data_IF_320393157191
#
_entry.id   IF_320393157191
#
_cell.length_a   1.000
_cell.length_b   1.000
_cell.length_c   1.000
_cell.angle_alpha   90.00
_cell.angle_beta   90.00
_cell.angle_gamma   90.00
#
_symmetry.space_group_name_H-M   'P 1'
#
loop_
_entity.id
_entity.type
_entity.pdbx_description
1 polymer ?
#
# COMPACT_ATOMS: atom_id res chain seq x y z
N UNK A 1 -5.67 26.78 -0.83
CA UNK A 1 -4.92 25.82 -1.83
C UNK A 1 -4.17 26.92 -2.45
N UNK A 2 -3.25 26.01 -2.88
CA UNK A 2 -1.58 26.52 -2.82
C UNK A 2 -1.22 26.97 -4.54
N UNK A 3 -0.66 27.75 -4.98
CA UNK A 3 -0.62 27.45 -6.33
C UNK A 3 -0.15 26.38 -7.20
N UNK A 4 0.76 25.76 -6.66
CA UNK A 4 1.27 24.05 -6.69
C UNK A 4 -0.35 23.05 -7.03
N UNK A 5 -1.12 23.01 -5.64
CA UNK A 5 -2.36 22.53 -6.01
C UNK A 5 -3.14 22.97 -6.54
N UNK A 6 -3.35 23.80 -7.16
CA UNK A 6 -4.09 24.35 -8.55
C UNK A 6 -3.76 23.54 -9.89
N UNK A 7 -2.29 23.74 -10.22
CA UNK A 7 -1.82 23.08 -11.12
C UNK A 7 -1.53 21.44 -11.31
N UNK A 8 -1.75 21.07 -9.75
CA UNK A 8 -2.00 19.83 -9.82
C UNK A 8 -3.09 19.19 -10.39
N UNK A 9 -4.17 19.68 -9.69
CA UNK A 9 -5.45 19.68 -9.56
C UNK A 9 -5.87 20.28 -11.63
N UNK A 10 -5.04 20.79 -11.69
CA UNK A 10 -5.55 20.69 -13.74
C UNK A 10 -5.43 20.26 -14.08
N UNK A 11 -4.16 19.49 -13.59
CA UNK A 11 -3.64 17.89 -14.68
C UNK A 11 -4.57 17.50 -14.90
N UNK A 12 -5.28 16.66 -16.27
CA UNK A 12 -5.86 15.35 -16.92
C UNK A 12 -5.15 14.21 -15.96
N UNK A 13 -6.18 13.57 -15.83
CA UNK A 13 -6.21 12.05 -14.56
C UNK A 13 -5.30 11.48 -15.39
N UNK A 14 -5.21 11.20 -16.92
CA UNK A 14 -4.35 10.40 -17.13
C UNK A 14 -2.86 10.97 -17.25
N UNK A 15 -2.75 12.32 -16.79
CA UNK A 15 -1.39 12.75 -16.15
C UNK A 15 -0.65 12.57 -14.76
N UNK A 16 -1.92 12.36 -14.34
CA UNK A 16 -1.64 12.11 -12.49
C UNK A 16 -1.36 10.78 -12.67
N UNK A 17 -2.16 10.01 -13.26
CA UNK A 17 -1.87 8.56 -13.33
C UNK A 17 -0.18 8.15 -13.17
N UNK A 18 0.09 8.56 -14.50
CA UNK A 18 1.40 8.36 -15.07
C UNK A 18 2.40 9.34 -14.13
N UNK A 19 2.44 10.45 -13.75
CA UNK A 19 2.79 10.79 -12.19
C UNK A 19 3.19 9.77 -11.15
N UNK A 20 2.15 9.42 -10.69
CA UNK A 20 1.58 8.44 -9.96
C UNK A 20 3.16 6.94 -9.73
N UNK A 21 3.37 6.23 -11.12
CA UNK A 21 4.35 5.57 -11.60
C UNK A 21 5.01 6.09 -11.86
N UNK A 22 5.64 6.91 -12.22
CA UNK A 22 6.80 7.84 -12.74
C UNK A 22 8.08 7.87 -11.70
N UNK A 23 9.02 7.09 -12.17
CA UNK A 23 10.28 7.34 -11.35
C UNK A 23 11.02 8.85 -10.84
N UNK A 24 10.44 9.66 -12.07
CA UNK A 24 10.63 11.07 -11.76
C UNK A 24 9.87 12.24 -11.01
N UNK A 25 8.93 11.14 -10.65
CA UNK A 25 7.60 12.31 -9.71
C UNK A 25 8.20 13.95 -8.82
N UNK A 26 7.74 14.28 -9.35
CA UNK A 26 8.15 15.32 -8.23
C UNK A 26 7.95 15.72 -6.85
N UNK A 27 9.07 15.65 -5.46
CA UNK A 27 8.59 15.39 -4.66
C UNK A 27 7.40 16.33 -4.02
N UNK A 28 7.47 17.62 -4.40
CA UNK A 28 6.86 18.63 -4.03
C UNK A 28 4.53 18.13 -4.67
N UNK A 29 4.41 16.89 -5.36
CA UNK A 29 3.88 16.64 -6.03
C UNK A 29 2.82 15.00 -5.15
N UNK A 30 4.19 14.79 -4.23
CA UNK A 30 4.30 13.71 -3.61
C UNK A 30 3.12 13.54 -2.16
N UNK A 31 2.99 14.81 -1.54
CA UNK A 31 1.72 15.10 -0.96
C UNK A 31 0.46 15.31 -1.31
N UNK A 32 0.69 15.86 -2.53
CA UNK A 32 -1.01 15.69 -3.22
C UNK A 32 -1.24 14.20 -4.10
N UNK A 33 -0.40 13.14 -4.07
CA UNK A 33 -0.35 11.66 -4.24
C UNK A 33 -1.37 11.19 -3.01
N UNK A 34 -0.52 11.10 -2.06
CA UNK A 34 -0.88 10.75 -0.93
C UNK A 34 -2.60 10.82 -0.57
N UNK A 35 -3.08 12.06 -0.42
CA UNK A 35 -4.26 12.43 -0.51
C UNK A 35 -5.45 12.45 -1.66
N UNK A 36 -4.98 12.07 -2.91
CA UNK A 36 -5.02 12.06 -4.37
C UNK A 36 -7.06 11.14 -4.20
N UNK A 37 -7.95 12.08 -4.34
CA UNK A 37 -9.13 11.45 -4.31
C UNK A 37 -9.59 10.49 -5.21
N UNK A 38 -8.80 10.43 -6.61
CA UNK A 38 -8.82 9.52 -7.43
C UNK A 38 -8.35 7.91 -7.00
N UNK A 39 -9.10 6.90 -6.58
CA UNK A 39 -8.70 5.56 -6.17
C UNK A 39 -7.66 5.02 -6.84
N UNK A 40 -7.76 4.97 -8.15
CA UNK A 40 -6.93 4.45 -8.84
C UNK A 40 -5.20 5.05 -8.97
N UNK A 41 -5.28 6.19 -9.11
CA UNK A 41 -4.14 6.75 -9.08
C UNK A 41 -3.33 6.72 -7.47
N UNK A 42 -4.20 6.97 -6.69
CA UNK A 42 -3.59 6.61 -5.42
C UNK A 42 -3.39 5.39 -4.73
N UNK A 43 -4.11 4.42 -5.67
CA UNK A 43 -3.62 2.93 -5.90
C UNK A 43 -2.72 2.43 -6.16
N UNK A 44 -1.63 2.95 -7.56
CA UNK A 44 -0.65 2.71 -7.98
C UNK A 44 0.57 3.81 -7.55
N UNK A 45 0.25 4.58 -6.86
CA UNK A 45 0.88 5.45 -5.93
C UNK A 45 1.26 4.78 -4.50
N UNK A 46 0.19 4.31 -3.53
CA UNK A 46 0.32 3.68 -2.85
C UNK A 46 1.34 1.76 -3.16
N UNK A 47 1.10 1.48 -4.13
CA UNK A 47 2.28 0.34 -4.83
C UNK A 47 3.59 0.34 -4.54
N UNK A 48 4.22 1.78 -4.90
CA UNK A 48 5.17 2.66 -5.63
C UNK A 48 6.22 1.53 -3.81
N UNK A 49 7.57 1.07 -4.59
CA UNK A 49 8.51 0.57 -3.67
C UNK A 49 9.35 1.66 -2.55
N UNK A 50 9.44 2.87 -3.46
CA UNK A 50 10.48 4.05 -2.95
C UNK A 50 8.94 5.18 -1.61
N UNK A 51 8.33 4.64 -1.59
CA UNK A 51 7.41 5.19 -0.53
C UNK A 51 8.54 5.55 0.89
N UNK A 52 8.29 6.53 1.23
CA UNK A 52 8.74 7.09 2.33
C UNK A 52 8.11 6.60 4.10
N UNK A 53 8.39 6.41 5.16
CA UNK A 53 7.83 6.26 6.34
C UNK A 53 6.58 6.64 6.33
N UNK A 54 6.65 8.16 6.43
CA UNK A 54 6.00 8.87 6.22
C UNK A 54 4.57 8.86 5.63
N UNK A 55 4.85 8.45 4.43
CA UNK A 55 4.17 7.91 3.24
C UNK A 55 2.99 7.10 3.53
N UNK A 56 4.01 5.78 4.30
CA UNK A 56 3.20 4.19 4.72
C UNK A 56 2.72 4.79 5.73
N UNK A 57 3.30 5.41 6.75
CA UNK A 57 2.05 5.57 7.90
C UNK A 57 0.56 6.63 7.65
N UNK A 58 0.67 7.65 6.54
CA UNK A 58 -0.45 8.07 6.13
C UNK A 58 -1.19 6.74 5.25
N UNK A 59 -0.58 6.71 4.59
CA UNK A 59 -1.66 5.65 3.79
C UNK A 59 -2.13 4.43 3.88
N UNK A 60 -1.53 3.58 5.20
CA UNK A 60 -1.90 2.66 6.33
C UNK A 60 -3.28 2.91 7.20
N UNK A 61 -3.43 4.38 7.16
CA UNK A 61 -4.56 4.57 7.92
C UNK A 61 -5.45 5.22 6.72
N UNK A 62 -5.63 4.86 5.57
CA UNK A 62 -6.82 4.87 4.56
C UNK A 62 -8.12 4.77 4.83
N UNK A 63 -8.60 5.47 4.58
CA UNK A 63 -9.88 5.03 4.64
C UNK A 63 -10.81 3.56 3.89
N UNK A 64 -10.01 3.66 2.25
CA UNK A 64 -10.08 2.64 1.37
C UNK A 64 -9.46 2.02 1.98
N UNK A 65 -10.04 0.35 2.09
CA UNK A 65 -9.26 -0.76 2.53
C UNK A 65 -8.28 -1.12 0.99
N UNK A 66 -8.88 -0.93 -0.23
CA UNK A 66 -7.48 -0.88 -1.15
C UNK A 66 -6.20 -0.45 -1.19
N UNK A 67 -6.34 0.68 -0.85
CA UNK A 67 -4.92 1.61 -0.28
C UNK A 67 -4.32 0.70 1.04
N UNK A 68 -4.92 0.56 2.13
CA UNK A 68 -4.66 0.05 3.03
C UNK A 68 -3.70 -1.63 3.19
N UNK A 69 -4.47 -2.09 1.64
CA UNK A 69 -4.33 -3.25 1.47
C UNK A 69 -2.81 -3.51 0.77
N UNK A 70 -2.75 -2.41 -0.03
CA UNK A 70 -1.74 -2.08 -0.89
C UNK A 70 -0.36 -1.64 0.12
N UNK A 71 -0.59 -1.36 0.98
CA UNK A 71 0.39 -1.32 2.37
C UNK A 71 0.67 -2.57 3.08
N UNK A 72 -0.22 -3.32 3.08
CA UNK A 72 0.14 -4.50 3.84
C UNK A 72 1.08 -5.37 3.17
N UNK A 73 0.81 -5.56 1.61
CA UNK A 73 1.97 -6.21 0.76
C UNK A 73 3.36 -6.07 1.14
N UNK A 74 3.79 -4.90 1.47
CA UNK A 74 4.91 -4.27 1.55
C UNK A 74 5.85 -5.43 3.04
N UNK A 75 7.23 -5.23 2.27
CA UNK A 75 8.02 -5.91 3.17
C UNK A 75 8.84 -4.87 4.43
N UNK A 76 8.60 -3.87 4.09
CA UNK A 76 9.64 -2.85 4.73
C UNK A 76 8.34 -1.86 6.09
N UNK A 77 7.48 -2.41 6.42
CA UNK A 77 6.36 -2.61 7.06
C UNK A 77 7.30 -2.59 8.63
N UNK A 78 6.93 -1.44 9.83
CA UNK A 78 7.20 -1.86 10.97
C UNK A 78 6.45 -2.91 11.72
N UNK A 79 6.97 -3.47 13.15
CA UNK A 79 6.21 -4.33 13.91
C UNK A 79 4.66 -4.07 14.22
N UNK A 80 4.73 -2.23 14.37
CA UNK A 80 3.33 -1.53 15.05
C UNK A 80 2.48 -1.37 13.63
N UNK A 81 2.69 -0.97 12.27
CA UNK A 81 2.29 -1.48 11.34
C UNK A 81 1.35 -2.69 10.63
N UNK A 82 2.63 -3.88 10.90
CA UNK A 82 2.05 -5.00 10.81
C UNK A 82 0.94 -5.59 11.76
N UNK A 83 1.51 -5.07 12.98
CA UNK A 83 0.27 -5.44 13.86
C UNK A 83 -1.17 -4.95 13.96
N UNK A 84 -1.37 -3.55 13.34
CA UNK A 84 -2.68 -2.48 12.92
C UNK A 84 -2.74 -3.54 11.38
N UNK A 85 -2.07 -3.86 10.27
CA UNK A 85 -2.80 -5.01 9.16
C UNK A 85 -3.20 -5.98 9.61
N UNK A 86 -2.86 -6.98 10.74
CA UNK A 86 -3.02 -7.97 11.11
C UNK A 86 -4.44 -8.02 11.86
N UNK A 87 -4.68 -7.08 12.75
CA UNK A 87 -6.08 -6.15 12.98
C UNK A 87 -6.94 -5.45 12.34
N UNK A 88 -6.62 -5.39 11.26
CA UNK A 88 -7.55 -4.58 10.22
C UNK A 88 -8.73 -5.31 10.13
N UNK A 89 -10.11 -4.08 10.40
CA UNK A 89 -11.22 -4.82 10.12
C UNK A 89 -11.63 -5.27 8.49
N UNK A 90 -10.78 -5.02 7.77
CA UNK A 90 -11.18 -5.31 6.56
C UNK A 90 -10.47 -6.96 5.96
N UNK A 91 -11.24 -7.68 5.56
CA UNK A 91 -10.25 -9.36 5.80
C UNK A 91 -9.25 -9.31 4.52
N UNK A 92 -9.50 -8.34 3.39
CA UNK A 92 -8.65 -8.73 2.47
C UNK A 92 -7.08 -7.82 2.72
N UNK A 93 -6.93 -6.65 3.37
CA UNK A 93 -6.00 -6.12 4.31
C UNK A 93 -5.02 -7.27 5.19
N UNK A 94 -6.06 -8.19 6.12
CA UNK A 94 -5.72 -8.86 6.63
C UNK A 94 -4.93 -10.26 5.84
N UNK A 95 -5.99 -10.85 4.85
CA UNK A 95 -5.53 -11.72 3.95
C UNK A 95 -4.20 -11.06 3.10
N UNK A 96 -3.76 -10.13 2.60
CA UNK A 96 -2.52 -9.36 2.36
C UNK A 96 -1.07 -9.81 3.32
N UNK A 97 -1.28 -9.29 4.78
CA UNK A 97 -0.77 -9.55 5.94
C UNK A 97 -0.17 -10.49 5.89
N UNK A 98 -1.28 -11.71 6.07
CA UNK A 98 -0.74 -13.18 6.49
C UNK A 98 0.54 -13.72 5.63
N UNK A 99 0.46 -13.61 4.39
CA UNK A 99 2.07 -14.26 4.20
C UNK A 99 3.22 -13.51 4.09
N UNK A 100 2.74 -12.22 4.72
CA UNK A 100 4.51 -10.92 5.29
C UNK A 100 4.81 -12.14 5.81
N UNK A 101 6.24 -12.20 5.43
CA UNK A 101 7.65 -12.73 6.19
C UNK A 101 7.46 -12.42 7.83
N UNK A 102 7.77 -11.04 7.99
CA UNK A 102 7.87 -10.16 9.06
C UNK A 102 6.82 -10.42 10.35
N UNK A 103 5.36 -11.42 9.99
CA UNK A 103 4.70 -11.56 10.97
C UNK A 103 5.24 -12.74 12.07
N UNK A 104 4.79 -12.22 13.28
CA UNK A 104 5.37 -13.49 14.28
C UNK A 104 4.50 -14.68 14.84
N UNK A 105 4.84 -15.63 14.89
CA UNK A 105 4.52 -16.86 14.66
C UNK A 105 2.65 -16.74 15.97
N UNK A 106 3.13 -15.87 17.11
CA UNK A 106 1.79 -15.49 17.57
C UNK A 106 0.82 -14.64 16.80
N UNK A 107 1.28 -13.58 16.15
CA UNK A 107 0.00 -13.11 14.84
C UNK A 107 -0.54 -14.10 13.59
N UNK A 108 0.73 -15.09 13.08
CA UNK A 108 0.52 -16.10 12.31
C UNK A 108 -0.99 -16.92 12.74
N UNK A 109 -0.28 -17.52 14.43
CA UNK A 109 -1.64 -18.20 15.02
C UNK A 109 -3.31 -17.73 15.12
N UNK A 110 -2.86 -16.40 15.20
CA UNK A 110 -4.20 -15.48 15.23
C UNK A 110 -4.74 -15.68 13.89
N UNK A 111 -4.09 -15.35 12.94
CA UNK A 111 -4.74 -15.27 11.69
C UNK A 111 -4.78 -16.71 10.97
N UNK A 112 -4.13 -17.52 11.38
CA UNK A 112 -4.79 -19.00 11.36
C UNK A 112 -6.34 -19.25 12.05
N UNK A 113 -7.04 -18.74 13.20
CA UNK A 113 -8.08 -18.81 13.24
C UNK A 113 -8.68 -17.57 13.07
N UNK A 114 -8.77 -16.50 12.22
CA UNK A 114 -9.56 -15.62 11.64
C UNK A 114 -10.56 -16.10 10.87
N UNK A 115 -12.03 -15.32 11.61
CA UNK A 115 -13.14 -15.52 11.00
C UNK A 115 -13.34 -15.69 9.37
N UNK A 116 -12.46 -14.80 8.97
CA UNK A 116 -12.27 -15.44 7.47
C UNK A 116 -11.93 -16.10 6.60
N UNK A 117 -12.37 -17.26 5.92
CA UNK A 117 -11.09 -19.27 5.42
C UNK A 117 -10.74 -18.30 4.45
N UNK A 118 -10.72 -17.70 4.11
CA UNK A 118 -9.48 -17.15 3.20
C UNK A 118 -8.36 -17.09 3.67
N UNK A 119 -8.72 -15.69 4.48
CA UNK A 119 -7.29 -15.39 5.51
C UNK A 119 -6.47 -16.68 6.04
N UNK A 120 -7.15 -17.36 6.88
CA UNK A 120 -6.43 -18.45 7.60
C UNK A 120 -6.26 -19.24 6.62
N UNK A 121 -6.53 -19.22 5.37
CA UNK A 121 -5.95 -20.20 4.17
C UNK A 121 -5.12 -19.63 3.87
N UNK A 122 -4.62 -18.73 4.09
CA UNK A 122 -3.20 -17.71 3.36
C UNK A 122 -2.21 -18.20 4.58
N UNK A 123 -2.59 -17.64 5.81
CA UNK A 123 -2.00 -17.74 6.70
C UNK A 123 -1.29 -18.99 7.35
N UNK A 124 -1.47 -20.32 6.57
CA UNK A 124 -1.65 -21.37 6.58
C UNK A 124 -0.19 -21.89 5.20
N UNK A 125 -0.43 -20.81 4.36
CA UNK A 125 0.61 -21.57 3.44
C UNK A 125 1.91 -20.74 3.69
N UNK A 126 2.25 -20.43 4.90
CA UNK A 126 3.20 -19.37 5.04
C UNK A 126 3.77 -18.21 4.41
N UNK A 127 4.80 -17.70 4.75
CA UNK A 127 5.61 -16.61 4.42
C UNK A 127 5.83 -16.78 2.90
N UNK A 128 5.45 -15.40 2.16
CA UNK A 128 6.04 -15.26 0.52
C UNK A 128 6.53 -13.85 0.35
N UNK A 129 7.87 -14.07 -0.51
CA UNK A 129 8.51 -12.57 -0.88
C UNK A 129 7.59 -11.86 -1.50
N UNK A 130 8.07 -10.60 -0.99
CA UNK A 130 7.24 -9.98 -1.81
C UNK A 130 7.73 -9.56 -3.47
N UNK A 131 6.73 -9.58 -4.12
CA UNK A 131 7.16 -9.27 -5.71
C UNK A 131 6.99 -8.20 -6.51
N UNK A 132 7.48 -7.90 -7.47
CA UNK A 132 7.78 -6.02 -7.80
C UNK A 132 7.70 -6.71 -9.35
N UNK A 133 7.64 -4.99 -9.48
CA UNK A 133 7.50 -5.20 -11.26
C UNK A 133 8.33 -3.67 -11.96
N UNK A 134 8.85 -3.69 -12.88
CA UNK A 134 9.12 -2.30 -13.25
C UNK A 134 9.06 -1.71 -14.71
N UNK A 135 8.60 -1.26 -14.99
CA UNK A 135 8.45 -0.66 -16.86
C UNK A 135 9.35 0.24 -16.68
N UNK A 136 9.65 0.42 -18.33
CA UNK A 136 10.79 1.94 -18.97
C UNK A 136 9.81 3.07 -18.21
N UNK A 137 10.78 4.01 -17.56
CA UNK A 137 10.21 5.20 -17.21
C UNK A 137 9.14 5.54 -15.61
N UNK A 138 8.83 3.97 -15.43
CA UNK A 138 8.34 3.79 -14.15
C UNK A 138 9.10 3.71 -12.62
N UNK A 139 8.97 4.23 -11.49
CA UNK A 139 9.52 3.26 -10.16
C UNK A 139 9.35 2.18 -10.25
N UNK A 140 9.88 1.20 -9.59
CA UNK A 140 9.37 -0.08 -9.25
C UNK A 140 8.11 -0.38 -8.18
N UNK A 141 7.59 -1.32 -8.29
CA UNK A 141 6.01 -1.34 -7.84
C UNK A 141 6.16 -3.07 -7.54
N UNK A 142 5.20 -3.32 -6.04
CA UNK A 142 4.56 -4.31 -5.51
C UNK A 142 3.72 -4.99 -6.29
N UNK A 143 3.84 -6.22 -6.64
CA UNK A 143 2.44 -7.10 -6.92
C UNK A 143 1.58 -6.93 -6.24
#
# INVERSE_FOLDING_TARGET
MTDLEKQYKALPLAERLDLALSEALPLDYRPFMVHEQWMVIKCYFARRADLTQDEISALIQDQDHVIRLCIAKRPDLTAEMIAQCVNDRDPNVRHAISRNPKITESQRQQLLQDVDPLVARAAGKGPKETQYRQRPGQTRVIK
#
